data_IF_514973134684
#
_entry.id   IF_514973134684
#
_cell.length_a   1.000
_cell.length_b   1.000
_cell.length_c   1.000
_cell.angle_alpha   90.00
_cell.angle_beta   90.00
_cell.angle_gamma   90.00
#
_symmetry.space_group_name_H-M   'P 1'
#
loop_
_entity.id
_entity.type
_entity.pdbx_description
1 polymer ?
#
# COMPACT_ATOMS: atom_id res chain seq x y z
N UNK A 1 1.31 7.72 7.34
CA UNK A 1 1.31 6.42 6.46
C UNK A 1 2.65 5.96 5.89
N UNK A 2 3.22 6.67 5.90
CA UNK A 2 4.55 5.96 4.91
C UNK A 2 5.36 5.06 5.49
N UNK A 3 5.66 5.04 7.37
CA UNK A 3 6.06 4.41 8.42
C UNK A 3 5.53 3.27 7.89
N UNK A 4 4.25 3.22 7.90
CA UNK A 4 3.30 2.16 7.81
C UNK A 4 3.92 0.60 6.68
N UNK A 5 4.91 1.56 5.47
CA UNK A 5 5.72 0.46 4.38
C UNK A 5 5.97 -0.71 4.93
N UNK A 6 7.19 -0.80 5.66
CA UNK A 6 8.14 -1.48 6.01
C UNK A 6 7.54 -2.71 6.94
N UNK A 7 6.23 -2.23 7.44
CA UNK A 7 5.29 -3.40 8.12
C UNK A 7 4.64 -4.45 7.29
N UNK A 8 4.23 -3.62 5.97
CA UNK A 8 3.79 -4.71 5.08
C UNK A 8 5.13 -5.20 4.17
N UNK A 9 6.26 -4.89 3.98
CA UNK A 9 7.78 -5.30 3.69
C UNK A 9 7.67 -6.53 4.54
N UNK A 10 8.05 -6.23 5.62
CA UNK A 10 7.97 -7.54 6.83
C UNK A 10 7.17 -8.58 6.79
N UNK A 11 5.51 -8.33 6.42
CA UNK A 11 4.22 -9.22 6.36
C UNK A 11 4.78 -10.20 4.80
N UNK A 12 5.11 -9.25 3.72
CA UNK A 12 5.45 -9.93 2.46
C UNK A 12 6.77 -10.70 2.35
N UNK A 13 7.71 -10.13 3.14
CA UNK A 13 8.60 -11.51 3.56
C UNK A 13 8.09 -12.85 4.35
N UNK A 14 7.54 -12.41 5.73
CA UNK A 14 6.78 -13.64 6.17
C UNK A 14 5.72 -14.53 5.52
N UNK A 15 5.64 -13.93 4.79
CA UNK A 15 4.12 -14.85 3.54
C UNK A 15 4.85 -15.67 2.49
N UNK A 16 6.20 -15.17 1.68
CA UNK A 16 7.01 -16.13 1.17
C UNK A 16 8.02 -16.87 2.18
N UNK A 17 8.37 -16.58 2.70
CA UNK A 17 8.45 -17.69 3.66
C UNK A 17 8.15 -19.03 3.94
N UNK A 18 6.41 -18.57 3.95
CA UNK A 18 5.95 -19.63 4.36
C UNK A 18 5.44 -20.65 3.24
N UNK A 19 5.66 -19.82 1.91
CA UNK A 19 5.44 -20.61 0.58
C UNK A 19 6.20 -21.86 0.54
N UNK A 20 7.97 -20.95 0.33
CA UNK A 20 8.60 -22.02 0.42
C UNK A 20 8.82 -22.79 1.21
N UNK A 21 8.37 -23.16 2.98
CA UNK A 21 8.69 -24.13 3.95
C UNK A 21 7.63 -25.07 2.70
N UNK A 22 8.22 -26.84 2.90
CA UNK A 22 7.54 -27.81 2.07
C UNK A 22 6.70 -28.23 3.33
N UNK A 23 5.48 -28.91 2.99
CA UNK A 23 4.63 -29.18 3.97
C UNK A 23 5.05 -30.80 3.72
N UNK A 24 6.42 -31.10 5.07
CA UNK A 24 6.65 -32.51 4.44
C UNK A 24 7.29 -32.54 5.76
N UNK A 25 6.89 -33.88 6.42
CA UNK A 25 7.60 -34.52 7.65
C UNK A 25 6.86 -34.40 9.12
N UNK A 26 5.95 -35.53 9.43
CA UNK A 26 5.50 -35.90 10.65
C UNK A 26 7.26 -36.62 11.08
N UNK A 27 7.31 -35.01 12.26
CA UNK A 27 7.82 -35.95 13.76
C UNK A 27 8.78 -35.15 14.42
N UNK A 28 8.53 -34.95 15.92
CA UNK A 28 9.18 -34.33 17.06
C UNK A 28 8.66 -33.16 17.24
N UNK A 29 8.26 -32.92 18.68
CA UNK A 29 7.72 -32.00 19.25
C UNK A 29 9.19 -31.11 19.85
N UNK A 30 9.89 -30.46 19.54
CA UNK A 30 10.81 -29.08 20.04
C UNK A 30 10.49 -28.28 19.76
N UNK A 31 10.04 -27.39 21.18
CA UNK A 31 10.13 -26.11 21.42
C UNK A 31 11.14 -25.19 20.40
N UNK A 32 10.39 -24.18 19.26
CA UNK A 32 10.02 -22.51 19.25
C UNK A 32 9.37 -22.33 17.65
N UNK A 33 8.13 -22.54 18.17
CA UNK A 33 6.93 -22.29 17.21
C UNK A 33 7.24 -20.65 16.96
N UNK A 34 8.09 -20.11 16.63
CA UNK A 34 7.96 -18.64 16.02
C UNK A 34 6.36 -18.43 15.65
N UNK A 35 6.09 -17.53 15.89
CA UNK A 35 4.28 -17.13 15.99
C UNK A 35 3.98 -17.10 14.49
N UNK A 36 3.48 -18.33 13.83
CA UNK A 36 3.20 -18.62 12.83
C UNK A 36 1.61 -17.04 12.44
N UNK A 37 2.15 -16.43 11.57
CA UNK A 37 1.66 -15.42 10.50
C UNK A 37 0.20 -15.48 10.79
N UNK A 38 -0.60 -15.46 11.80
CA UNK A 38 -2.13 -15.14 11.42
C UNK A 38 -2.76 -14.39 10.09
N UNK A 39 -2.98 -15.36 9.11
CA UNK A 39 -3.75 -14.89 7.52
C UNK A 39 -4.81 -14.46 7.62
N UNK A 40 -5.71 -15.04 8.83
CA UNK A 40 -7.21 -14.66 8.66
C UNK A 40 -6.58 -12.59 9.02
N UNK A 41 -6.59 -12.73 10.25
CA UNK A 41 -6.55 -11.31 10.82
C UNK A 41 -5.33 -10.73 9.82
N UNK A 42 -4.34 -10.80 9.18
CA UNK A 42 -3.57 -10.05 8.66
C UNK A 42 -4.70 -9.12 7.17
N UNK A 43 -5.48 -10.38 6.34
CA UNK A 43 -6.77 -10.44 5.11
C UNK A 43 -8.13 -9.47 6.16
N UNK A 44 -8.15 -9.63 7.57
CA UNK A 44 -9.10 -8.92 8.21
C UNK A 44 -8.00 -6.92 8.31
N UNK A 45 -6.68 -7.05 8.68
CA UNK A 45 -6.23 -5.83 9.18
C UNK A 45 -5.60 -5.18 7.74
N UNK A 46 -5.85 -5.34 6.00
CA UNK A 46 -5.48 -4.82 5.34
C UNK A 46 -6.82 -4.48 4.46
N UNK A 47 -7.82 -5.82 4.55
CA UNK A 47 -9.08 -4.78 4.20
C UNK A 47 -9.54 -3.71 4.96
N UNK A 48 -8.99 -3.54 6.67
CA UNK A 48 -9.50 -1.88 7.01
C UNK A 48 -8.51 -1.38 6.48
N UNK A 49 -7.29 -1.02 6.52
CA UNK A 49 -6.64 -0.34 6.12
C UNK A 49 -6.91 0.25 4.72
N UNK A 50 -7.35 -0.68 3.47
CA UNK A 50 -7.62 -0.42 2.40
C UNK A 50 -8.78 0.88 2.56
N UNK A 51 -9.27 0.19 3.33
CA UNK A 51 -10.56 0.81 3.50
C UNK A 51 -10.70 2.65 4.15
N UNK A 52 -10.15 2.38 4.69
CA UNK A 52 -9.56 3.68 5.43
C UNK A 52 -8.59 4.13 4.54
N UNK A 53 -7.49 4.44 3.88
CA UNK A 53 -6.52 4.40 2.57
C UNK A 53 -7.32 5.38 2.00
N UNK A 54 -8.54 4.29 1.42
CA UNK A 54 -9.60 4.87 0.47
C UNK A 54 -9.94 6.00 0.58
N UNK A 55 -10.58 6.13 2.05
CA UNK A 55 -11.03 7.26 2.46
C UNK A 55 -10.25 8.87 2.81
N UNK A 56 -9.21 8.34 3.31
CA UNK A 56 -8.42 9.17 2.92
C UNK A 56 -7.97 9.75 1.67
N UNK A 57 -7.61 8.79 1.15
CA UNK A 57 -7.78 9.37 -0.22
C UNK A 57 -8.66 10.44 -0.97
N UNK A 58 -9.58 9.91 -0.76
CA UNK A 58 -10.59 10.47 -1.20
C UNK A 58 -10.90 12.00 -0.89
N UNK A 59 -10.72 12.02 0.86
CA UNK A 59 -11.04 13.24 1.35
C UNK A 59 -9.72 14.22 0.81
N UNK A 60 -8.56 13.95 0.38
CA UNK A 60 -7.10 14.73 0.06
C UNK A 60 -7.64 15.13 -1.30
N UNK A 61 -7.93 14.53 -2.24
CA UNK A 61 -8.45 14.78 -3.33
C UNK A 61 -9.36 16.15 -3.15
N UNK A 62 -10.68 15.72 -2.55
CA UNK A 62 -11.46 16.41 -2.14
C UNK A 62 -11.01 18.05 -2.21
N UNK A 63 -10.12 17.77 -0.98
CA UNK A 63 -9.79 19.64 -0.51
C UNK A 63 -8.65 20.06 -1.42
N UNK A 64 -8.01 19.43 -2.24
CA UNK A 64 -6.81 19.87 -3.04
C UNK A 64 -7.57 20.11 -4.40
N UNK A 65 -8.80 20.01 -4.80
CA UNK A 65 -10.03 20.27 -6.20
C UNK A 65 -10.85 21.49 -5.66
N UNK A 66 -11.14 21.84 -4.23
CA UNK A 66 -11.46 22.74 -3.84
C UNK A 66 -10.90 24.47 -3.42
N UNK A 67 -9.24 23.64 -3.07
CA UNK A 67 -8.74 25.02 -2.97
C UNK A 67 -7.91 25.09 -4.62
N UNK A 68 -7.98 24.57 -5.48
CA UNK A 68 -7.82 25.10 -6.37
C UNK A 68 -8.79 26.07 -7.44
N UNK A 69 -9.74 26.62 -6.57
CA UNK A 69 -10.73 27.51 -7.39
C UNK A 69 -10.06 28.90 -6.71
N UNK A 70 -9.46 28.79 -5.70
CA UNK A 70 -8.87 30.53 -4.95
C UNK A 70 -7.93 30.97 -5.20
N UNK A 71 -6.97 29.89 -6.15
CA UNK A 71 -5.10 30.08 -6.09
C UNK A 71 -5.46 29.27 -7.58
N UNK A 72 -5.02 30.47 -8.93
CA UNK A 72 -4.98 30.05 -10.17
C UNK A 72 -4.06 29.46 -9.95
N UNK A 73 -2.82 29.35 -9.61
CA UNK A 73 -1.59 28.81 -10.55
C UNK A 73 -0.36 28.26 -9.36
N UNK A 74 -0.80 27.16 -9.04
CA UNK A 74 -0.18 26.06 -8.21
C UNK A 74 -0.06 25.16 -8.75
N UNK A 75 1.20 24.80 -9.33
CA UNK A 75 1.48 23.79 -10.20
C UNK A 75 1.57 22.50 -9.65
N UNK A 76 2.85 22.66 -8.20
CA UNK A 76 2.91 21.38 -7.54
C UNK A 76 1.04 20.94 -7.05
N UNK A 77 0.58 21.72 -6.58
CA UNK A 77 -0.53 21.01 -6.20
C UNK A 77 -1.48 20.16 -7.18
N UNK A 78 -1.55 20.54 -8.73
CA UNK A 78 -2.05 20.07 -9.78
C UNK A 78 -1.53 18.84 -9.94
N UNK A 79 -0.03 18.66 -9.74
CA UNK A 79 0.73 17.59 -9.62
C UNK A 79 -0.13 16.44 -8.70
N UNK A 80 0.21 16.93 -7.54
CA UNK A 80 -0.15 16.08 -6.12
C UNK A 80 -1.93 15.57 -6.26
N UNK A 81 -2.98 16.48 -6.47
CA UNK A 81 -3.88 16.36 -7.09
C UNK A 81 -4.16 15.38 -8.19
N UNK A 82 -3.13 15.17 -9.28
CA UNK A 82 -3.28 14.08 -10.27
C UNK A 82 -2.64 12.59 -9.73
N UNK A 83 -1.26 12.73 -8.85
CA UNK A 83 -0.93 11.61 -8.12
C UNK A 83 -1.90 10.61 -7.54
N UNK A 84 -2.92 12.15 -6.68
CA UNK A 84 -3.99 11.05 -5.53
C UNK A 84 -4.98 10.81 -6.26
N UNK A 85 -5.18 11.22 -7.24
CA UNK A 85 -6.42 10.67 -8.03
C UNK A 85 -6.02 8.88 -9.07
N UNK A 86 -5.14 8.99 -9.07
CA UNK A 86 -4.11 7.90 -10.04
C UNK A 86 -4.35 7.01 -8.56
N UNK A 87 -3.36 7.03 -8.00
CA UNK A 87 -3.47 6.68 -6.56
C UNK A 87 -4.34 6.03 -5.86
N UNK A 88 -5.30 6.56 -6.32
CA UNK A 88 -7.53 5.92 -5.45
C UNK A 88 -7.81 5.03 -6.38
N UNK A 89 -7.28 5.67 -7.68
CA UNK A 89 -7.81 4.77 -9.07
C UNK A 89 -7.20 3.34 -9.20
N UNK A 90 -6.14 3.24 -8.87
CA UNK A 90 -5.47 2.35 -8.86
C UNK A 90 -5.92 0.80 -7.74
N UNK A 91 -5.83 1.52 -6.17
CA UNK A 91 -6.45 1.50 -4.70
C UNK A 91 -7.79 0.77 -5.11
N UNK A 92 -8.61 1.11 -5.48
CA UNK A 92 -10.33 0.75 -5.87
C UNK A 92 -10.11 -0.18 -6.84
N UNK A 93 -9.38 -0.62 -7.83
CA UNK A 93 -9.19 -1.50 -8.98
C UNK A 93 -9.17 -3.03 -8.33
N UNK A 94 -8.00 -2.86 -7.51
CA UNK A 94 -6.65 -3.67 -6.60
C UNK A 94 -7.65 -4.26 -5.71
N UNK A 95 -8.73 -3.64 -4.67
CA UNK A 95 -9.32 -4.16 -3.95
C UNK A 95 -10.86 -4.92 -4.44
N UNK A 96 -10.98 -4.42 -5.50
CA UNK A 96 -12.23 -4.49 -6.65
C UNK A 96 -12.00 -6.39 -6.79
N UNK A 97 -10.95 -6.65 -7.31
CA UNK A 97 -10.67 -8.01 -7.56
C UNK A 97 -10.31 -8.92 -6.22
N UNK A 98 -11.47 -9.60 -6.74
CA UNK A 98 -11.85 -10.75 -5.84
C UNK A 98 -10.39 -12.44 -5.95
N UNK A 99 -10.01 -11.99 -6.62
CA UNK A 99 -9.58 -12.89 -7.44
C UNK A 99 -8.15 -13.27 -6.25
N UNK A 100 -7.47 -11.89 -6.42
CA UNK A 100 -6.46 -11.46 -5.95
C UNK A 100 -5.58 -12.22 -4.34
N UNK A 101 -4.24 -13.00 -4.43
CA UNK A 101 -4.09 -13.69 -3.03
C UNK A 101 -3.58 -12.42 -2.56
N UNK A 102 -3.60 -12.72 -0.61
CA UNK A 102 -3.03 -11.49 -0.26
C UNK A 102 -1.62 -11.14 -0.43
N UNK A 103 -0.95 -11.50 -1.37
CA UNK A 103 0.56 -11.38 -1.15
C UNK A 103 0.52 -10.48 -2.34
N UNK A 104 -0.34 -10.54 -3.72
CA UNK A 104 -0.51 -9.59 -4.51
C UNK A 104 -1.02 -8.05 -4.12
N UNK A 105 -2.30 -8.13 -3.09
CA UNK A 105 -2.54 -7.38 -2.28
C UNK A 105 -1.62 -6.24 -1.57
N UNK A 106 -0.67 -7.11 -1.38
CA UNK A 106 0.39 -6.47 0.14
C UNK A 106 1.33 -5.87 -0.81
N UNK A 107 1.56 -6.18 -2.11
CA UNK A 107 2.39 -5.81 -3.07
C UNK A 107 1.77 -4.30 -3.76
N UNK A 108 0.58 -4.54 -4.31
CA UNK A 108 0.12 -3.54 -4.44
C UNK A 108 -0.33 -2.18 -3.32
N UNK A 109 -0.59 -2.87 -2.07
CA UNK A 109 -0.49 -1.71 -1.11
C UNK A 109 1.34 -1.15 -0.75
N UNK A 110 2.20 -1.77 -1.09
CA UNK A 110 3.13 -1.18 -1.14
C UNK A 110 3.95 -0.61 -1.83
N UNK A 111 3.71 -0.92 -3.34
CA UNK A 111 3.67 0.34 -4.55
C UNK A 111 3.27 1.83 -4.33
N UNK A 112 2.00 1.51 -3.86
CA UNK A 112 0.88 2.61 -3.55
C UNK A 112 1.54 3.83 -2.23
N UNK A 113 1.74 2.73 -1.25
CA UNK A 113 2.93 3.56 -0.14
C UNK A 113 4.28 4.47 -0.67
N UNK A 114 4.58 3.65 -1.40
CA UNK A 114 6.03 4.03 -1.81
C UNK A 114 5.46 4.91 -2.96
N UNK A 115 4.51 5.44 -4.22
CA UNK A 115 3.78 6.62 -4.61
C UNK A 115 3.55 7.75 -3.69
N UNK A 116 2.94 7.40 -2.92
CA UNK A 116 2.74 8.29 -1.52
C UNK A 116 3.90 9.56 -0.93
N UNK A 117 4.55 8.32 -0.70
CA UNK A 117 5.84 8.94 -0.56
C UNK A 117 6.81 9.61 -1.17
N UNK A 118 6.81 9.53 -2.10
CA UNK A 118 7.92 9.74 -3.46
C UNK A 118 6.75 11.31 -3.59
N UNK A 119 5.47 11.04 -3.68
CA UNK A 119 4.79 12.16 -4.74
C UNK A 119 4.62 13.46 -3.79
N UNK A 120 4.80 13.33 -2.75
CA UNK A 120 5.55 14.92 -1.79
C UNK A 120 7.07 15.16 -2.02
N UNK A 121 7.71 14.55 -2.79
CA UNK A 121 9.12 15.64 -3.25
C UNK A 121 8.77 15.78 -5.13
N UNK A 122 8.74 17.40 -4.65
CA UNK A 122 8.29 17.47 -6.32
C UNK A 122 9.66 16.89 -7.05
N UNK A 123 9.34 16.40 -8.37
CA UNK A 123 9.93 16.01 -9.29
C UNK A 123 10.80 16.77 -10.04
N UNK A 124 12.13 17.33 -9.19
CA UNK A 124 12.99 18.00 -9.98
C UNK A 124 14.22 16.94 -10.13
N UNK A 125 14.37 15.23 -10.71
CA UNK A 125 15.33 15.21 -11.46
C UNK A 125 15.19 15.39 -13.28
N UNK A 126 15.75 16.46 -13.36
CA UNK A 126 15.92 17.06 -14.43
C UNK A 126 16.93 17.80 -14.89
N UNK A 127 17.89 16.75 -14.25
CA UNK A 127 19.85 17.13 -14.87
C UNK A 127 19.98 15.66 -15.24
N UNK A 128 20.50 15.25 -16.48
CA UNK A 128 21.57 15.74 -16.85
C UNK A 128 21.78 15.03 -18.47
N UNK A 129 21.09 15.45 -19.60
CA UNK A 129 22.41 15.42 -20.78
C UNK A 129 22.19 16.43 -21.83
#
# INVERSE_FOLDING_TARGET
>A
MVRTEHAFQLIRKELVEEFDQPKGGETSPAADSSPSLNREEVIKLLSIFESRLSFLLLQSIKLLSSTKKKTSNNIEEDGLLKSNKQIYSQLLRATANKSASLLERIDVIIHLLGQLAHGGSGVSSGAVQ
#
